data_IF_727067531407
#
_entry.id   IF_727067531407
#
_cell.length_a   1.000
_cell.length_b   1.000
_cell.length_c   1.000
_cell.angle_alpha   90.00
_cell.angle_beta   90.00
_cell.angle_gamma   90.00
#
_symmetry.space_group_name_H-M   'P 1'
#
loop_
_entity.id
_entity.type
_entity.pdbx_description
1 polymer ?
#
# COMPACT_ATOMS: atom_id res chain seq x y z
N UNK A 1 -7.17 -4.32 -19.02
CA UNK A 1 -6.23 -3.80 -18.87
C UNK A 1 -5.23 -3.48 -17.80
N UNK A 2 -4.08 -4.04 -17.58
CA UNK A 2 -3.66 -4.02 -15.93
C UNK A 2 -3.24 -2.78 -15.56
N UNK A 3 -2.91 -1.66 -16.03
CA UNK A 3 -3.23 0.07 -15.65
C UNK A 3 -3.97 0.06 -14.90
N UNK A 4 -5.08 0.06 -15.53
CA UNK A 4 -6.73 0.35 -15.42
C UNK A 4 -7.32 -0.44 -14.44
N UNK A 5 -6.77 -1.76 -13.85
CA UNK A 5 -6.98 -2.40 -13.27
C UNK A 5 -6.70 -1.69 -12.13
N UNK A 6 -5.18 -1.37 -12.13
CA UNK A 6 -4.12 -1.25 -10.84
C UNK A 6 -5.35 0.62 -9.98
N UNK A 7 -5.31 0.69 -11.13
CA UNK A 7 -5.55 2.38 -11.05
C UNK A 7 -7.15 1.99 -10.28
N UNK A 8 -7.97 1.48 -10.62
CA UNK A 8 -9.49 1.26 -9.84
C UNK A 8 -9.56 0.15 -8.85
N UNK A 9 -8.21 -0.47 -8.26
CA UNK A 9 -8.44 -0.88 -7.45
C UNK A 9 -7.51 -0.14 -6.38
N UNK A 10 -6.72 1.07 -6.71
CA UNK A 10 -6.26 1.65 -5.96
C UNK A 10 -7.44 2.67 -5.14
N UNK A 11 -7.94 3.26 -5.76
CA UNK A 11 -8.98 3.80 -5.96
C UNK A 11 -9.83 3.37 -4.77
N UNK A 12 -10.65 2.32 -5.25
CA UNK A 12 -11.20 1.30 -4.03
C UNK A 12 -10.92 1.39 -2.72
N UNK A 13 -9.56 1.10 -2.40
CA UNK A 13 -9.11 0.60 -1.10
C UNK A 13 -8.66 2.13 -0.61
N UNK A 14 -8.39 3.18 -1.74
CA UNK A 14 -8.53 4.76 -1.19
C UNK A 14 -9.91 5.07 -0.45
N UNK A 15 -10.78 4.87 -1.16
CA UNK A 15 -12.12 5.06 -0.50
C UNK A 15 -12.09 4.61 0.25
N UNK A 16 -12.23 3.01 0.82
CA UNK A 16 -12.94 2.16 2.00
C UNK A 16 -12.02 2.14 3.15
N UNK A 17 -10.61 3.23 2.74
CA UNK A 17 -9.80 3.62 4.03
C UNK A 17 -10.48 5.12 4.59
N UNK A 18 -10.96 5.30 4.16
CA UNK A 18 -11.98 6.91 4.99
C UNK A 18 -10.36 7.54 5.45
N UNK A 19 -10.69 8.14 6.15
CA UNK A 19 -9.54 9.22 7.02
C UNK A 19 -8.26 8.47 7.04
N UNK A 20 -8.52 6.79 7.32
CA UNK A 20 -6.66 6.47 6.96
C UNK A 20 -5.86 6.16 6.11
N UNK A 21 -6.95 7.31 4.79
CA UNK A 21 -6.28 7.37 3.19
C UNK A 21 -5.26 8.18 3.80
N UNK A 22 -5.45 9.20 4.65
CA UNK A 22 -4.48 10.29 5.02
C UNK A 22 -3.13 9.77 5.32
N UNK A 23 -3.11 8.64 6.23
CA UNK A 23 -2.15 8.19 6.78
C UNK A 23 -1.50 7.16 5.92
N UNK A 24 -1.87 6.58 5.31
CA UNK A 24 -0.98 5.48 4.58
C UNK A 24 0.16 6.10 3.19
N UNK A 25 0.77 5.10 3.00
CA UNK A 25 1.72 5.65 1.67
C UNK A 25 1.12 4.22 1.02
N UNK A 26 0.76 4.19 -0.27
CA UNK A 26 0.16 3.29 -1.63
C UNK A 26 1.82 2.78 -2.39
N UNK A 27 2.34 1.86 -2.21
CA UNK A 27 3.36 1.01 -2.23
C UNK A 27 3.26 -0.81 -3.57
N UNK A 28 4.39 -1.03 -3.87
CA UNK A 28 4.63 -2.37 -4.34
C UNK A 28 4.39 -2.35 -5.90
N UNK A 29 3.87 -3.46 -6.60
CA UNK A 29 3.71 -3.51 -8.43
C UNK A 29 2.26 -2.70 -8.91
N UNK A 30 1.22 -2.68 -8.03
CA UNK A 30 0.38 -1.71 -8.27
C UNK A 30 0.73 -0.63 -8.49
N UNK A 31 2.09 0.38 -7.66
CA UNK A 31 1.99 1.88 -8.07
C UNK A 31 3.06 1.95 -9.18
N UNK A 32 3.74 0.95 -10.14
CA UNK A 32 4.86 1.17 -10.85
C UNK A 32 4.39 1.72 -12.09
N UNK A 33 3.30 1.56 -13.11
CA UNK A 33 2.66 2.44 -13.78
C UNK A 33 2.75 3.74 -13.47
N UNK A 34 2.91 4.36 -12.50
CA UNK A 34 2.64 5.78 -11.85
C UNK A 34 4.15 6.65 -11.87
N UNK A 35 5.25 5.99 -12.18
CA UNK A 35 6.75 6.16 -12.46
C UNK A 35 7.00 6.46 -13.38
N UNK A 36 6.13 5.69 -14.93
CA UNK A 36 6.89 5.37 -16.12
C UNK A 36 5.73 5.84 -16.78
N UNK A 37 5.91 6.48 -18.25
CA UNK A 37 5.48 7.08 -19.52
C UNK A 37 5.09 5.89 -19.73
N UNK A 38 5.35 4.77 -19.83
CA UNK A 38 5.09 3.76 -20.49
C UNK A 38 3.71 2.70 -20.85
N UNK A 39 3.50 2.49 -21.66
CA UNK A 39 2.13 1.75 -22.03
C UNK A 39 1.62 0.63 -21.42
N UNK A 40 0.31 0.54 -21.10
CA UNK A 40 -0.55 -0.08 -20.14
C UNK A 40 -0.23 -1.37 -20.19
N UNK A 41 0.30 -1.91 -21.32
CA UNK A 41 0.28 -3.38 -21.67
C UNK A 41 1.35 -3.73 -21.05
N UNK A 42 2.60 -2.66 -21.05
CA UNK A 42 3.88 -3.16 -20.40
C UNK A 42 3.76 -3.21 -18.90
N UNK A 43 2.86 -3.32 -18.13
CA UNK A 43 2.28 -3.09 -16.84
C UNK A 43 1.89 -4.15 -16.49
N UNK A 44 2.65 -5.10 -15.33
CA UNK A 44 2.35 -6.69 -14.75
C UNK A 44 0.73 -6.40 -14.09
N UNK A 45 -0.28 -7.36 -14.13
CA UNK A 45 -1.46 -7.21 -13.26
C UNK A 45 -0.94 -7.79 -11.84
N UNK A 46 -1.02 -7.26 -10.98
CA UNK A 46 -0.88 -7.39 -9.92
C UNK A 46 -2.30 -8.00 -8.86
N UNK A 47 -2.25 -8.97 -8.08
CA UNK A 47 -3.34 -9.70 -7.57
C UNK A 47 -3.69 -8.35 -6.14
N UNK A 48 -2.76 -8.15 -5.77
CA UNK A 48 -2.89 -7.08 -3.87
C UNK A 48 -2.49 -5.71 -4.19
N UNK A 49 -3.25 -4.88 -3.49
CA UNK A 49 -2.64 -3.65 -3.16
C UNK A 49 -1.72 -3.28 -1.81
N UNK A 50 -0.45 -3.13 -1.67
CA UNK A 50 0.39 -2.66 -0.93
C UNK A 50 0.16 -1.38 -0.12
N UNK A 51 0.25 -1.26 0.81
CA UNK A 51 0.30 0.28 1.37
C UNK A 51 0.98 0.28 3.22
N UNK A 52 1.58 0.88 2.99
CA UNK A 52 2.23 1.41 4.28
C UNK A 52 1.86 2.61 5.41
N UNK A 53 1.80 1.93 6.80
CA UNK A 53 1.39 2.74 7.92
C UNK A 53 2.46 3.26 8.50
N UNK A 54 2.91 3.98 8.91
CA UNK A 54 3.91 4.22 10.46
C UNK A 54 3.01 3.96 11.89
N UNK A 55 4.26 3.16 12.11
CA UNK A 55 3.73 2.59 13.59
C UNK A 55 5.18 2.06 13.88
N UNK A 56 4.56 2.52 15.69
CA UNK A 56 6.20 2.29 16.47
C UNK A 56 6.11 1.31 17.32
N UNK A 57 4.80 0.75 17.70
CA UNK A 57 4.52 -0.03 18.28
C UNK A 57 3.51 -1.33 18.42
N UNK A 58 3.19 -1.97 19.21
CA UNK A 58 2.28 -3.05 19.08
C UNK A 58 0.82 -2.47 19.49
N UNK A 59 0.80 -1.78 19.75
CA UNK A 59 -0.75 -0.96 20.51
C UNK A 59 -1.35 -0.07 19.11
N UNK A 60 -0.22 0.55 18.73
CA UNK A 60 -0.65 1.45 17.87
C UNK A 60 -0.89 -0.26 16.50
N UNK A 61 -0.32 -0.63 16.45
CA UNK A 61 -0.64 -1.65 15.34
C UNK A 61 -2.04 -2.32 15.42
N UNK A 62 -2.19 -2.70 17.08
CA UNK A 62 -3.84 -3.26 17.00
C UNK A 62 -4.86 -2.20 16.81
N UNK A 63 -4.77 -1.16 17.16
CA UNK A 63 -5.33 0.13 16.83
C UNK A 63 -5.75 0.17 15.44
N UNK A 64 -4.92 0.07 14.46
CA UNK A 64 -4.94 0.28 13.14
C UNK A 64 -5.83 -0.90 12.57
N UNK A 65 -5.32 -2.18 13.30
CA UNK A 65 -6.25 -3.08 12.72
C UNK A 65 -7.27 -2.80 12.92
N UNK A 66 -8.03 -2.79 14.49
CA UNK A 66 -9.47 -2.79 14.88
C UNK A 66 -10.29 -1.42 13.85
N UNK A 67 -9.28 -0.28 13.42
CA UNK A 67 -9.87 0.99 12.60
C UNK A 67 -10.28 0.60 10.84
N UNK A 68 -9.63 -0.90 10.57
CA UNK A 68 -9.65 -1.72 9.37
C UNK A 68 -10.60 -2.44 9.52
N UNK A 69 -10.95 -2.80 10.53
CA UNK A 69 -11.69 -3.77 10.45
C UNK A 69 -13.41 -3.49 10.98
N UNK A 70 -13.44 -1.71 10.98
CA UNK A 70 -14.41 -0.90 11.23
C UNK A 70 -14.68 -0.87 9.51
N UNK A 71 -14.29 -0.36 9.02
CA UNK A 71 -14.18 -0.23 7.62
C UNK A 71 -14.29 -1.25 6.11
N UNK A 72 -14.56 -2.82 7.06
CA UNK A 72 -14.93 -3.44 6.07
C UNK A 72 -13.83 -4.29 5.55
N UNK A 73 -12.32 -4.11 5.95
CA UNK A 73 -11.78 -5.08 5.83
C UNK A 73 -11.41 -6.21 6.65
N UNK A 74 -11.04 -7.32 6.12
CA UNK A 74 -11.32 -8.49 6.86
C UNK A 74 -10.03 -9.05 6.55
N UNK A 75 -9.35 -9.72 8.14
CA UNK A 75 -8.29 -10.58 7.96
C UNK A 75 -8.35 -11.52 6.91
N UNK A 76 -7.58 -12.03 5.92
CA UNK A 76 -6.86 -13.16 5.49
C UNK A 76 -6.16 -14.62 5.97
N UNK A 77 -6.73 -14.96 6.65
CA UNK A 77 -6.15 -15.79 7.88
C UNK A 77 -5.56 -17.04 6.72
N UNK A 78 -6.26 -17.14 5.69
CA UNK A 78 -5.98 -18.68 4.85
C UNK A 78 -4.86 -18.19 3.99
N UNK A 79 -4.57 -17.31 3.61
CA UNK A 79 -3.45 -16.77 2.98
C UNK A 79 -1.95 -17.22 3.62
N UNK A 80 -2.19 -17.41 4.59
CA UNK A 80 -0.90 -17.29 5.37
C UNK A 80 0.39 -15.90 5.47
N UNK A 81 -0.31 -15.16 5.24
CA UNK A 81 0.46 -13.48 5.01
C UNK A 81 -0.27 -13.01 6.71
N UNK A 82 0.18 -12.54 6.97
CA UNK A 82 0.14 -11.84 8.54
C UNK A 82 -0.35 -10.31 8.19
N UNK A 83 -0.15 -9.76 7.34
CA UNK A 83 -0.24 -8.32 6.97
C UNK A 83 -1.78 -8.05 6.19
N UNK A 84 -2.51 -9.67 5.59
CA UNK A 84 -3.18 -9.28 4.65
C UNK A 84 -4.61 -9.22 4.95
N UNK A 85 -5.35 -8.70 4.43
CA UNK A 85 -6.71 -8.68 4.44
C UNK A 85 -7.38 -8.58 3.00
N UNK A 86 -8.94 -8.31 3.28
CA UNK A 86 -9.43 -8.49 1.38
C UNK A 86 -10.37 -7.02 1.94
N UNK A 87 -10.69 -6.85 1.39
CA UNK A 87 -12.03 -5.22 1.00
C UNK A 87 -12.88 -5.77 -0.32
N UNK A 88 -13.91 -5.36 -0.07
CA UNK A 88 -14.72 -5.80 -1.68
C UNK A 88 -13.85 -6.66 -3.03
N UNK A 89 -13.23 -7.77 -2.20
CA UNK A 89 -12.58 -8.38 -3.10
C UNK A 89 -11.66 -8.37 -3.67
N UNK A 90 -10.64 -7.32 -3.09
CA UNK A 90 -9.45 -6.89 -2.97
C UNK A 90 -8.74 -7.18 -2.24
N UNK A 91 -7.32 -8.20 -2.40
CA UNK A 91 -6.14 -8.45 -1.39
C UNK A 91 -5.66 -7.00 -1.17
N UNK A 92 -5.38 -6.42 0.05
CA UNK A 92 -4.54 -5.19 0.76
C UNK A 92 -3.81 -5.86 1.43
N UNK A 93 -2.44 -5.64 1.64
CA UNK A 93 -1.33 -5.96 2.97
C UNK A 93 -1.29 -4.63 3.01
N UNK A 94 -1.28 -4.54 4.10
CA UNK A 94 -1.13 -3.85 5.22
C UNK A 94 0.25 -3.71 5.88
N UNK A 95 1.39 -2.80 5.53
CA UNK A 95 2.64 -3.40 6.14
C UNK A 95 3.23 -1.90 7.49
N UNK A 96 3.70 -2.45 8.08
CA UNK A 96 4.01 -1.26 9.14
C UNK A 96 5.07 -0.48 8.56
N UNK A 97 5.87 0.14 8.97
CA UNK A 97 7.30 0.68 8.84
C UNK A 97 8.41 0.38 9.48
N UNK A 98 8.09 -0.21 10.73
CA UNK A 98 8.88 -0.59 11.48
C UNK A 98 8.98 -2.62 11.27
N UNK A 99 10.34 -3.01 11.37
CA UNK A 99 10.64 -4.51 11.41
C UNK A 99 9.92 -4.65 12.75
N UNK A 100 10.10 -3.89 13.88
CA UNK A 100 9.92 -4.85 15.32
C UNK A 100 9.03 -5.11 15.55
N UNK A 101 7.35 -4.92 14.49
CA UNK A 101 6.02 -5.36 14.74
C UNK A 101 5.98 -6.45 13.87
N UNK A 102 6.67 -7.18 12.92
CA UNK A 102 5.94 -8.22 11.84
C UNK A 102 7.29 -9.47 11.98
N UNK A 103 8.53 -8.56 12.66
CA UNK A 103 9.69 -9.34 12.44
C UNK A 103 10.68 -9.28 10.76
N UNK A 104 10.09 -8.38 10.04
CA UNK A 104 10.43 -7.91 9.13
C UNK A 104 10.11 -6.90 8.53
N UNK A 105 11.03 -5.94 7.64
CA UNK A 105 10.48 -4.65 6.55
C UNK A 105 11.69 -4.95 5.80
N UNK A 106 11.59 -3.64 4.78
CA UNK A 106 12.52 -3.12 3.96
C UNK A 106 13.18 -2.13 4.69
N UNK A 107 14.34 -1.91 4.53
CA UNK A 107 14.97 -0.68 5.13
C UNK A 107 13.97 0.82 4.99
N UNK A 108 14.45 0.76 3.92
CA UNK A 108 13.96 2.24 3.09
C UNK A 108 12.19 2.39 3.27
N UNK A 109 11.57 1.81 3.94
CA UNK A 109 10.34 2.23 3.96
C UNK A 109 10.01 3.08 5.08
N UNK A 110 10.52 3.65 6.22
CA UNK A 110 11.06 4.58 6.79
C UNK A 110 11.09 5.78 6.34
N UNK A 111 12.35 5.74 5.83
CA UNK A 111 12.87 6.67 4.95
C UNK A 111 11.68 7.50 3.81
N UNK A 112 11.37 6.44 2.77
CA UNK A 112 10.40 6.53 1.80
C UNK A 112 8.75 6.91 2.50
N UNK A 113 8.37 6.74 3.59
CA UNK A 113 7.40 7.12 4.27
C UNK A 113 7.64 8.48 4.49
N UNK A 114 8.46 9.19 4.60
CA UNK A 114 8.30 10.78 5.22
C UNK A 114 8.98 11.19 4.50
N UNK A 115 9.42 10.75 3.32
CA UNK A 115 9.52 12.00 1.93
C UNK A 115 8.61 10.81 0.74
N UNK A 116 7.66 11.05 0.97
CA UNK A 116 6.77 10.69 0.15
C UNK A 116 5.78 11.60 -0.80
N UNK A 117 5.61 11.11 -1.87
CA UNK A 117 4.95 12.66 -2.27
C UNK A 117 3.31 12.69 -3.05
N UNK A 118 2.65 13.28 -2.99
CA UNK A 118 1.53 13.35 -3.94
C UNK A 118 1.22 12.75 -5.04
N UNK A 119 0.44 11.98 -5.53
CA UNK A 119 0.38 11.83 -7.04
C UNK A 119 -1.28 11.85 -7.04
N UNK A 120 -1.70 12.73 -7.53
CA UNK A 120 -3.03 13.03 -8.19
C UNK A 120 -3.70 11.99 -9.08
N UNK A 121 -4.72 11.00 -9.26
CA UNK A 121 -5.06 9.91 -9.63
C UNK A 121 -6.31 10.73 -10.75
N UNK A 122 -7.45 11.25 -9.98
CA UNK A 122 -8.14 12.49 -10.27
C UNK A 122 -8.74 13.51 -9.27
N UNK A 123 -9.71 14.34 -9.57
CA UNK A 123 -9.77 14.81 -8.72
C UNK A 123 -10.41 14.62 -7.19
N UNK A 124 -11.15 13.16 -7.02
CA UNK A 124 -10.97 12.73 -5.56
C UNK A 124 -9.79 12.17 -5.11
N UNK A 125 -8.96 11.48 -5.99
CA UNK A 125 -8.07 10.73 -5.16
C UNK A 125 -6.92 11.18 -5.61
N UNK A 126 -6.68 11.72 -4.70
CA UNK A 126 -4.96 12.14 -4.50
C UNK A 126 -4.02 11.32 -2.75
N UNK A 127 -3.43 10.40 -3.49
CA UNK A 127 -2.78 9.01 -3.36
C UNK A 127 -1.03 10.14 -2.62
N UNK A 128 -0.44 9.16 -1.73
CA UNK A 128 0.79 9.48 -1.71
C UNK A 128 1.15 7.97 -1.89
N UNK A 129 2.81 8.05 -2.81
CA UNK A 129 3.42 6.89 -3.09
C UNK A 129 5.30 7.40 -2.86
N UNK A 130 5.41 6.45 -2.82
CA UNK A 130 7.19 6.81 -2.80
C UNK A 130 8.14 7.68 -4.01
N UNK A 131 8.90 8.67 -3.40
CA UNK A 131 9.68 9.05 -4.43
C UNK A 131 10.28 8.20 -5.37
N UNK A 132 11.04 8.09 -6.51
CA UNK A 132 11.22 7.67 -7.52
C UNK A 132 12.81 6.97 -6.84
N UNK A 133 13.39 7.94 -5.92
CA UNK A 133 14.41 6.85 -5.73
C UNK A 133 14.45 5.83 -4.55
N UNK A 134 13.18 6.20 -4.10
CA UNK A 134 12.51 5.26 -2.90
C UNK A 134 12.05 4.15 -3.34
N UNK A 135 11.72 4.56 -4.06
CA UNK A 135 11.08 2.68 -4.68
C UNK A 135 11.70 2.23 -5.59
N UNK A 136 12.67 2.62 -6.27
CA UNK A 136 14.01 2.03 -6.43
C UNK A 136 14.39 1.04 -5.53
N UNK A 137 14.88 2.19 -4.14
CA UNK A 137 15.77 1.39 -3.44
C UNK A 137 14.74 0.29 -2.68
N UNK A 138 13.63 0.41 -2.42
CA UNK A 138 12.66 -0.92 -1.81
C UNK A 138 12.73 -2.05 -2.77
N UNK A 139 12.86 -1.81 -4.10
CA UNK A 139 12.70 -2.54 -5.07
C UNK A 139 13.72 -3.86 -5.09
N UNK A 140 15.06 -2.64 -4.84
CA UNK A 140 16.68 -3.51 -5.08
C UNK A 140 16.60 -4.01 -3.70
N UNK A 141 16.01 -4.00 -2.61
CA UNK A 141 16.20 -5.28 -1.25
C UNK A 141 15.22 -5.89 -1.55
N UNK A 142 14.57 -5.83 -1.84
CA UNK A 142 13.53 -7.25 -2.25
C UNK A 142 14.06 -8.18 -3.15
N UNK A 143 14.95 -7.54 -4.05
CA UNK A 143 15.80 -9.19 -4.06
C UNK A 143 17.04 -9.28 -3.89
#
# INVERSE_FOLDING_TARGET
>A
MSHWENILRIKAVFNALEELSNDVVFVGGATVSLYTDRVADEVRPTDDIDILVELVSYKGYADIEEKLRQKGFVNDWQSGVICRYKVQGIIVDVMPTSDQILGFSNRWYTLGFSNAIDYTLDERHIIRIFAAPYFLATKLEAF
#
